data_IF_032808068430
#
_entry.id   IF_032808068430
#
_cell.length_a   1.000
_cell.length_b   1.000
_cell.length_c   1.000
_cell.angle_alpha   90.00
_cell.angle_beta   90.00
_cell.angle_gamma   90.00
#
_symmetry.space_group_name_H-M   'P 1'
#
loop_
_entity.id
_entity.type
_entity.pdbx_description
1 polymer ?
#
# COMPACT_ATOMS: atom_id res chain seq x y z
N UNK A 1 -10.66 28.73 14.35
CA UNK A 1 -9.89 27.05 14.10
C UNK A 1 -10.97 26.17 14.81
N UNK A 2 -10.86 26.53 15.78
CA UNK A 2 -11.98 24.94 15.96
C UNK A 2 -13.74 24.68 16.09
N UNK A 3 -14.10 26.07 15.45
CA UNK A 3 -15.45 25.76 15.00
C UNK A 3 -15.46 24.86 13.52
N UNK A 4 -14.37 25.34 12.80
CA UNK A 4 -14.60 24.98 11.16
C UNK A 4 -13.62 23.51 11.76
N UNK A 5 -13.20 23.25 12.12
CA UNK A 5 -12.38 21.57 12.19
C UNK A 5 -13.19 21.04 12.86
N UNK A 6 -14.64 21.51 13.47
CA UNK A 6 -15.21 20.34 14.52
C UNK A 6 -16.55 20.26 12.98
N UNK A 7 -16.52 21.38 12.11
CA UNK A 7 -18.05 20.80 11.42
C UNK A 7 -17.33 20.05 10.17
N UNK A 8 -15.83 20.65 9.99
CA UNK A 8 -15.41 19.45 8.93
C UNK A 8 -15.06 18.04 9.40
N UNK A 9 -14.64 17.67 10.95
CA UNK A 9 -14.93 16.31 11.07
C UNK A 9 -16.47 15.73 11.36
N UNK A 10 -17.63 16.87 11.89
CA UNK A 10 -18.77 16.31 11.27
C UNK A 10 -19.25 15.62 10.04
N UNK A 11 -18.59 16.64 9.21
CA UNK A 11 -18.95 16.09 7.30
C UNK A 11 -18.17 14.90 7.29
N UNK A 12 -17.47 15.15 7.71
CA UNK A 12 -16.47 13.64 7.72
C UNK A 12 -16.95 12.17 7.79
N UNK A 13 -17.45 12.40 9.16
CA UNK A 13 -18.09 11.55 9.61
C UNK A 13 -19.65 11.24 9.34
N UNK A 14 -20.71 11.99 8.82
CA UNK A 14 -21.68 11.27 8.38
C UNK A 14 -21.47 11.19 6.59
N UNK A 15 -20.57 11.34 6.23
CA UNK A 15 -20.34 10.72 5.07
C UNK A 15 -19.54 9.23 5.19
N UNK A 16 -18.83 8.83 6.40
CA UNK A 16 -18.32 7.85 6.54
C UNK A 16 -20.02 6.97 6.96
N UNK A 17 -20.72 7.41 7.88
CA UNK A 17 -21.90 7.02 8.07
C UNK A 17 -23.27 6.86 6.98
N UNK A 18 -22.81 7.66 5.95
CA UNK A 18 -24.08 7.12 4.85
C UNK A 18 -23.39 5.47 3.87
N UNK A 19 -25.40 5.44 3.34
CA UNK A 19 -24.86 4.78 2.64
C UNK A 19 -23.82 4.61 1.22
N UNK A 20 -23.73 5.43 1.52
CA UNK A 20 -22.42 5.86 0.32
C UNK A 20 -21.18 5.07 0.40
N UNK A 21 -20.63 4.50 -0.79
CA UNK A 21 -19.32 3.77 -0.44
C UNK A 21 -18.33 4.95 -0.68
N UNK A 22 -17.24 5.56 0.03
CA UNK A 22 -16.65 5.78 0.24
C UNK A 22 -14.92 5.29 -0.51
N UNK A 23 -13.91 6.03 -1.07
CA UNK A 23 -12.73 5.05 -1.18
C UNK A 23 -11.77 6.02 -0.59
N UNK A 24 -10.82 5.41 0.04
CA UNK A 24 -9.65 6.13 0.86
C UNK A 24 -8.43 5.64 0.25
N UNK A 25 -7.55 6.83 -0.33
CA UNK A 25 -6.86 7.12 -1.19
C UNK A 25 -5.35 6.87 -0.11
N UNK A 26 -4.64 6.07 0.25
CA UNK A 26 -3.17 5.60 1.33
C UNK A 26 -1.85 5.64 1.02
N UNK A 27 -1.53 6.25 1.51
CA UNK A 27 0.07 6.59 1.26
C UNK A 27 1.19 5.63 2.56
N UNK A 28 2.17 5.82 2.58
CA UNK A 28 2.81 5.63 3.30
C UNK A 28 3.09 6.07 4.47
N UNK A 29 2.87 7.41 4.54
CA UNK A 29 2.46 8.15 5.96
C UNK A 29 1.41 7.20 6.77
N UNK A 30 0.69 6.44 6.56
CA UNK A 30 -0.40 5.87 7.83
C UNK A 30 0.64 4.52 8.65
N UNK A 31 1.77 3.87 8.08
CA UNK A 31 2.70 3.09 8.64
C UNK A 31 3.91 3.91 9.26
N UNK A 32 3.82 5.49 9.52
CA UNK A 32 5.02 6.06 10.25
C UNK A 32 4.77 6.25 11.77
N UNK A 33 3.23 5.99 12.33
CA UNK A 33 3.32 6.44 13.66
C UNK A 33 3.39 4.63 14.24
N UNK A 34 3.91 5.05 15.74
CA UNK A 34 3.86 3.71 16.46
C UNK A 34 2.52 2.82 16.29
N UNK A 35 2.06 1.54 16.56
CA UNK A 35 3.62 0.51 16.88
C UNK A 35 3.60 -0.19 15.39
N UNK A 36 3.53 1.00 14.03
CA UNK A 36 3.91 0.44 12.93
C UNK A 36 5.45 0.86 12.40
N UNK A 37 6.10 1.77 13.23
CA UNK A 37 7.37 2.18 12.58
C UNK A 37 8.23 2.16 11.20
N UNK A 38 7.60 1.58 10.68
CA UNK A 38 7.92 2.13 9.11
C UNK A 38 8.06 3.02 8.28
N UNK A 39 9.07 3.38 7.58
CA UNK A 39 9.33 4.24 7.07
C UNK A 39 9.03 4.68 5.53
N UNK A 40 8.85 5.87 5.51
CA UNK A 40 7.83 6.51 3.63
C UNK A 40 8.75 6.42 2.73
N UNK A 41 10.59 6.33 2.90
CA UNK A 41 11.42 6.15 1.89
C UNK A 41 12.38 5.93 2.45
N UNK A 42 13.25 4.75 2.59
CA UNK A 42 14.60 4.09 3.21
C UNK A 42 15.62 4.48 2.30
N UNK A 43 15.41 4.80 1.46
CA UNK A 43 17.02 4.98 0.81
C UNK A 43 18.29 4.80 1.34
N UNK A 44 18.18 5.48 2.10
CA UNK A 44 19.76 5.30 3.06
C UNK A 44 19.72 4.06 4.00
N UNK A 45 18.75 3.49 4.60
CA UNK A 45 18.61 2.15 4.91
C UNK A 45 18.80 1.07 3.41
N UNK A 46 18.19 1.14 2.87
CA UNK A 46 18.28 0.68 1.27
C UNK A 46 19.45 0.24 0.90
N UNK A 47 20.30 1.68 0.89
CA UNK A 47 22.01 1.51 0.05
C UNK A 47 22.53 0.99 1.20
N UNK A 48 22.00 1.13 3.02
CA UNK A 48 22.94 0.56 3.87
C UNK A 48 22.96 -1.44 3.69
N UNK A 49 21.76 -1.72 3.05
CA UNK A 49 21.21 -2.61 3.38
C UNK A 49 22.36 -3.59 1.78
N UNK A 50 22.92 -3.16 0.84
CA UNK A 50 23.34 -3.72 -0.14
C UNK A 50 24.80 -3.30 0.23
N UNK A 51 25.88 -4.87 0.60
CA UNK A 51 26.84 -4.81 1.00
C UNK A 51 28.20 -5.18 -0.20
N UNK A 52 27.82 -5.00 -1.12
CA UNK A 52 28.41 -5.41 -2.50
C UNK A 52 28.75 -4.87 -3.58
N UNK A 53 27.65 -3.23 -3.71
CA UNK A 53 27.79 -2.32 -4.99
C UNK A 53 29.02 -1.44 -4.74
N UNK A 54 29.62 -0.98 -6.19
CA UNK A 54 30.66 -0.73 -6.11
C UNK A 54 30.21 1.32 -6.16
N UNK A 55 31.51 2.20 -5.50
CA UNK A 55 30.97 3.06 -5.38
C UNK A 55 30.07 4.31 -6.49
N UNK A 56 30.65 4.24 -7.89
CA UNK A 56 30.35 4.62 -8.64
C UNK A 56 28.60 4.50 -8.76
N UNK A 57 28.12 2.95 -8.46
CA UNK A 57 26.60 2.65 -8.58
C UNK A 57 26.07 3.34 -7.16
N UNK A 58 26.85 3.17 -5.91
CA UNK A 58 26.36 4.28 -4.86
C UNK A 58 25.96 5.24 -5.15
N UNK A 59 26.71 6.53 -6.05
CA UNK A 59 26.82 7.44 -6.60
C UNK A 59 25.17 7.90 -7.15
N UNK A 60 25.18 7.13 -8.59
CA UNK A 60 24.33 6.76 -9.16
C UNK A 60 22.84 6.39 -8.44
N UNK A 61 22.58 5.74 -7.19
CA UNK A 61 21.47 5.60 -6.74
C UNK A 61 20.90 6.87 -6.04
N UNK A 62 22.40 7.45 -5.23
CA UNK A 62 22.04 8.38 -4.55
C UNK A 62 21.32 9.39 -5.65
N UNK A 63 21.59 9.74 -6.98
CA UNK A 63 20.95 10.31 -7.64
C UNK A 63 19.88 10.16 -8.31
N UNK A 64 19.32 8.92 -7.64
CA UNK A 64 17.91 8.52 -8.29
C UNK A 64 16.93 8.57 -6.97
N UNK A 65 16.43 10.26 -6.51
CA UNK A 65 15.67 10.77 -6.17
C UNK A 65 14.09 9.98 -5.77
N UNK A 66 13.59 9.00 -7.12
CA UNK A 66 12.10 8.51 -7.03
C UNK A 66 12.54 7.03 -6.38
N UNK A 67 11.62 6.69 -5.94
CA UNK A 67 11.94 5.39 -5.54
C UNK A 67 11.70 4.09 -6.59
N UNK A 68 10.93 3.90 -6.96
CA UNK A 68 10.95 3.40 -8.60
C UNK A 68 11.62 3.55 -9.20
N UNK A 69 12.64 4.49 -9.49
CA UNK A 69 13.52 4.63 -10.17
C UNK A 69 14.65 4.34 -9.59
N UNK A 70 14.56 4.31 -8.22
CA UNK A 70 16.12 3.55 -7.30
C UNK A 70 15.83 2.15 -7.54
N UNK A 71 14.75 1.88 -7.60
CA UNK A 71 14.42 0.20 -7.19
C UNK A 71 14.94 -0.11 -8.70
N UNK A 72 14.38 0.41 -9.61
CA UNK A 72 14.62 0.21 -11.20
C UNK A 72 16.64 -0.12 -11.83
N UNK A 73 17.02 0.94 -11.18
CA UNK A 73 18.38 1.07 -11.52
C UNK A 73 18.87 -0.20 -10.33
N UNK A 74 18.56 -0.40 -9.49
CA UNK A 74 19.12 -1.48 -8.26
C UNK A 74 18.90 -2.90 -8.99
N UNK A 75 17.48 -2.98 -9.54
CA UNK A 75 17.21 -4.43 -10.23
C UNK A 75 17.89 -4.57 -11.18
N UNK A 76 18.20 -3.52 -12.23
CA UNK A 76 18.92 -3.94 -13.57
C UNK A 76 20.73 -4.22 -12.81
N UNK A 77 21.44 -3.83 -11.93
CA UNK A 77 21.96 -4.01 -11.68
C UNK A 77 22.54 -5.06 -10.66
N UNK A 78 21.24 -5.76 -9.71
CA UNK A 78 21.52 -6.86 -9.08
C UNK A 78 20.49 -7.68 -8.98
N UNK A 79 19.01 -7.88 -10.27
CA UNK A 79 18.37 -9.17 -10.39
C UNK A 79 17.41 -8.60 -9.07
N UNK A 80 17.02 -9.91 -9.14
CA UNK A 80 16.35 -10.26 -7.45
C UNK A 80 16.61 -9.80 -6.56
N UNK A 81 17.88 -9.63 -6.28
CA UNK A 81 18.45 -9.38 -4.83
C UNK A 81 18.32 -7.52 -4.83
N UNK A 82 17.64 -7.04 -5.81
CA UNK A 82 17.13 -5.60 -5.54
C UNK A 82 15.91 -5.83 -4.73
N UNK A 83 15.00 -6.44 -4.45
CA UNK A 83 14.18 -6.34 -2.99
C UNK A 83 14.74 -6.54 -1.78
N UNK A 84 15.99 -7.08 -1.75
CA UNK A 84 16.55 -7.27 -0.12
C UNK A 84 16.30 -5.77 0.46
N UNK A 85 16.63 -4.90 -0.15
CA UNK A 85 16.63 -3.46 0.47
C UNK A 85 14.89 -2.95 0.91
N UNK A 86 13.98 -3.79 0.11
CA UNK A 86 12.74 -3.29 0.43
C UNK A 86 12.18 -4.35 1.66
N UNK A 87 13.15 -5.06 2.04
CA UNK A 87 12.95 -5.86 3.34
C UNK A 87 12.72 -4.92 4.77
N UNK A 88 13.12 -4.01 4.76
CA UNK A 88 13.27 -2.97 6.21
C UNK A 88 11.89 -2.26 5.99
N UNK A 89 10.67 -2.54 4.68
CA UNK A 89 9.25 -2.20 4.90
C UNK A 89 8.43 -3.62 5.26
N UNK A 90 9.24 -4.51 5.40
CA UNK A 90 8.59 -5.92 5.11
C UNK A 90 8.07 -6.31 6.82
N UNK A 91 7.23 -6.41 7.32
CA UNK A 91 6.54 -6.12 8.22
C UNK A 91 6.92 -7.61 9.10
N UNK A 92 6.65 -8.34 8.33
CA UNK A 92 7.60 -10.40 8.47
C UNK A 92 8.73 -10.52 8.85
N UNK A 93 9.81 -9.23 8.28
CA UNK A 93 11.11 -9.21 8.45
C UNK A 93 11.46 -8.78 9.78
N UNK A 94 10.79 -7.61 9.51
CA UNK A 94 10.75 -7.02 10.86
C UNK A 94 10.67 -7.95 11.93
N UNK A 95 9.34 -7.90 12.16
CA UNK A 95 8.79 -8.94 13.37
C UNK A 95 9.64 -10.34 13.53
N UNK A 96 10.50 -10.85 12.73
CA UNK A 96 11.20 -11.86 13.11
C UNK A 96 12.73 -11.58 13.97
N UNK A 97 13.22 -9.69 13.77
CA UNK A 97 14.10 -9.80 13.80
C UNK A 97 13.74 -9.03 15.39
N UNK A 98 12.77 -9.29 16.38
CA UNK A 98 12.31 -8.75 17.30
C UNK A 98 11.82 -7.11 17.24
N UNK A 99 11.70 -6.17 15.84
CA UNK A 99 11.03 -4.88 15.88
C UNK A 99 9.98 -5.03 15.16
N UNK A 100 8.88 -4.86 16.36
CA UNK A 100 7.42 -5.27 16.60
C UNK A 100 7.27 -3.92 15.48
N UNK A 101 6.81 -4.23 14.46
CA UNK A 101 5.78 -3.94 13.23
C UNK A 101 4.21 -4.34 13.13
N UNK A 102 3.61 -3.63 13.72
CA UNK A 102 2.54 -3.66 14.14
C UNK A 102 0.88 -2.89 14.00
N UNK A 103 -0.18 -3.10 13.24
CA UNK A 103 -1.34 -2.31 12.93
C UNK A 103 -1.22 -1.22 13.98
N UNK A 104 -1.22 0.24 13.50
CA UNK A 104 -1.58 1.60 14.15
C UNK A 104 -3.15 1.63 14.52
N UNK A 105 -3.54 3.21 14.79
CA UNK A 105 -4.83 3.31 14.91
C UNK A 105 -5.56 3.41 13.51
N UNK A 106 -4.57 4.23 12.70
CA UNK A 106 -4.82 4.40 11.00
C UNK A 106 -5.17 2.69 10.18
N UNK A 107 -4.79 1.85 10.70
CA UNK A 107 -4.81 0.64 10.21
C UNK A 107 -5.77 -0.39 10.62
N UNK A 108 -6.63 0.01 11.75
CA UNK A 108 -7.30 -0.07 12.48
C UNK A 108 -8.83 0.75 11.73
N UNK A 109 -8.56 1.53 12.02
CA UNK A 109 -9.67 2.44 11.39
C UNK A 109 -10.17 1.95 10.02
N UNK A 110 -9.06 1.67 8.81
CA UNK A 110 -9.22 1.23 7.69
C UNK A 110 -9.68 0.09 7.26
N UNK A 111 -9.42 -0.34 8.22
CA UNK A 111 -9.99 -2.05 7.96
C UNK A 111 -11.40 -1.86 8.99
N UNK A 112 -12.04 -1.06 9.31
CA UNK A 112 -13.16 -0.96 9.80
C UNK A 112 -14.14 -0.52 8.38
N UNK A 113 -13.75 0.71 7.82
CA UNK A 113 -13.88 1.01 6.60
C UNK A 113 -13.79 0.23 5.13
N UNK A 114 -12.87 -1.04 5.51
CA UNK A 114 -12.95 -2.14 4.45
C UNK A 114 -14.52 -3.05 4.82
N UNK A 115 -14.68 -3.33 6.22
CA UNK A 115 -15.41 -3.87 7.13
C UNK A 115 -17.10 -3.73 6.87
N UNK A 116 -16.84 -2.06 6.79
CA UNK A 116 -18.24 -1.15 6.61
C UNK A 116 -18.88 -0.69 4.90
N UNK A 117 -17.94 -1.50 3.88
CA UNK A 117 -18.11 -1.60 2.56
C UNK A 117 -17.35 -0.21 1.63
N UNK A 118 -16.48 0.18 2.23
CA UNK A 118 -15.61 1.54 1.49
C UNK A 118 -14.31 0.30 1.32
N UNK A 119 -13.78 1.11 0.23
CA UNK A 119 -12.62 1.01 -0.34
C UNK A 119 -11.89 1.63 -0.01
N UNK A 120 -10.28 0.63 0.08
CA UNK A 120 -9.04 1.39 0.41
C UNK A 120 -8.01 1.05 -0.95
N UNK A 121 -7.72 2.23 -0.82
CA UNK A 121 -6.60 2.43 -2.12
C UNK A 121 -5.30 2.80 -1.88
N UNK A 122 -4.36 1.76 -1.64
CA UNK A 122 -2.14 1.65 -1.03
C UNK A 122 -1.77 2.04 -1.98
N UNK A 123 -0.53 2.61 -1.82
CA UNK A 123 0.58 2.18 -2.55
C UNK A 123 1.66 1.50 -1.57
N UNK A 124 1.19 1.11 -0.62
CA UNK A 124 2.19 0.46 0.46
C UNK A 124 2.44 -0.86 0.24
N UNK A 125 3.10 -1.82 0.23
CA UNK A 125 3.20 -2.77 0.01
C UNK A 125 3.50 -3.56 1.25
N UNK A 126 3.69 -2.73 2.34
CA UNK A 126 3.37 -3.96 3.84
C UNK A 126 1.57 -4.38 4.30
N UNK A 127 1.92 -5.36 5.12
CA UNK A 127 0.56 -6.21 5.06
C UNK A 127 -0.40 -5.73 6.22
N UNK A 128 -0.23 -4.43 6.80
CA UNK A 128 -0.44 -3.91 8.24
C UNK A 128 -2.34 -3.42 8.35
N UNK A 129 -2.38 -3.45 7.12
CA UNK A 129 -4.19 -3.26 6.68
C UNK A 129 -5.21 -4.28 7.06
N UNK A 130 -4.35 -5.49 6.28
CA UNK A 130 -4.75 -6.60 6.35
C UNK A 130 -4.53 -7.78 7.46
N UNK A 131 -3.58 -7.64 8.05
CA UNK A 131 -3.55 -7.79 9.86
C UNK A 131 -4.58 -6.85 10.73
N UNK A 132 -4.97 -5.49 10.70
CA UNK A 132 -5.84 -4.78 11.36
C UNK A 132 -7.27 -5.67 10.90
N UNK A 133 -7.74 -5.79 9.64
CA UNK A 133 -9.19 -6.03 9.19
C UNK A 133 -9.18 -7.47 9.71
N UNK A 134 -8.05 -8.70 9.92
CA UNK A 134 -8.29 -9.86 10.29
C UNK A 134 -8.74 -9.72 12.24
N UNK A 135 -7.95 -8.80 12.69
CA UNK A 135 -8.24 -8.73 14.22
C UNK A 135 -9.52 -8.12 14.34
N UNK A 136 -9.75 -6.84 13.54
CA UNK A 136 -11.39 -6.72 13.30
C UNK A 136 -12.42 -7.37 13.63
N UNK A 137 -12.29 -8.56 12.48
CA UNK A 137 -13.58 -9.00 11.50
C UNK A 137 -13.08 -10.81 12.46
N UNK A 138 -12.32 -10.76 14.00
CA UNK A 138 -12.68 -12.22 14.24
C UNK A 138 -11.85 -13.43 12.92
N UNK A 139 -11.16 -12.93 12.32
CA UNK A 139 -10.21 -14.19 11.58
C UNK A 139 -10.77 -14.07 10.14
N UNK A 140 -11.57 -13.12 9.25
CA UNK A 140 -11.81 -12.69 8.20
C UNK A 140 -10.53 -12.13 7.62
N UNK A 141 -10.51 -12.55 6.20
CA UNK A 141 -9.49 -11.65 5.40
C UNK A 141 -10.29 -10.66 4.36
N UNK A 142 -9.92 -9.80 4.19
CA UNK A 142 -10.51 -8.22 3.33
C UNK A 142 -10.00 -8.79 1.94
N UNK A 143 -11.20 -8.44 0.95
CA UNK A 143 -11.58 -8.80 -0.65
C UNK A 143 -10.41 -7.91 -0.80
N UNK A 144 -9.20 -8.75 -1.64
CA UNK A 144 -8.13 -8.03 -1.78
C UNK A 144 -7.68 -7.24 -3.31
N UNK A 145 -7.21 -6.77 -4.23
CA UNK A 145 -6.78 -6.63 -5.44
C UNK A 145 -4.82 -6.34 -5.67
N UNK A 146 -4.26 -7.23 -6.01
CA UNK A 146 -2.71 -6.71 -6.46
C UNK A 146 -2.37 -7.04 -7.48
N UNK A 147 -3.15 -8.38 -8.32
CA UNK A 147 -2.13 -8.57 -9.67
C UNK A 147 -3.13 -7.90 -10.63
N UNK A 148 -2.65 -7.48 -11.69
CA UNK A 148 -3.41 -7.20 -12.98
C UNK A 148 -4.93 -8.11 -13.22
N UNK A 149 -5.10 -9.26 -13.02
CA UNK A 149 -6.32 -9.83 -13.18
C UNK A 149 -7.32 -9.80 -11.95
N UNK A 150 -6.42 -9.50 -11.05
CA UNK A 150 -7.58 -8.83 -9.43
C UNK A 150 -8.27 -7.69 -10.22
N UNK A 151 -7.57 -6.42 -10.69
CA UNK A 151 -8.11 -5.23 -11.18
C UNK A 151 -9.23 -5.60 -12.54
N UNK A 152 -8.91 -6.62 -13.36
CA UNK A 152 -10.05 -6.46 -13.77
C UNK A 152 -11.27 -7.47 -13.57
N UNK A 153 -11.46 -8.60 -12.83
CA UNK A 153 -11.88 -9.06 -11.99
C UNK A 153 -13.35 -7.90 -11.00
N UNK A 154 -12.16 -6.99 -10.57
CA UNK A 154 -12.45 -5.66 -9.41
C UNK A 154 -13.46 -4.87 -10.13
N UNK A 155 -13.14 -4.31 -11.79
CA UNK A 155 -13.06 -3.48 -12.43
C UNK A 155 -14.88 -3.50 -12.51
N UNK A 156 -15.37 -5.00 -13.51
CA UNK A 156 -15.84 -5.77 -13.88
C UNK A 156 -17.75 -6.02 -12.57
N UNK A 157 -17.06 -6.43 -11.35
CA UNK A 157 -17.94 -6.54 -9.86
C UNK A 157 -18.13 -5.04 -9.05
N UNK A 158 -17.41 -4.04 -9.28
CA UNK A 158 -17.13 -3.19 -8.60
C UNK A 158 -18.99 -2.38 -8.30
N UNK A 159 -19.47 -2.63 -8.98
CA UNK A 159 -21.12 -2.10 -8.94
C UNK A 159 -22.10 -3.48 -8.23
N UNK A 160 -21.43 -4.58 -7.72
CA UNK A 160 -21.97 -5.42 -7.38
C UNK A 160 -21.71 -6.28 -5.90
N UNK A 161 -20.14 -5.12 -5.58
CA UNK A 161 -19.74 -5.60 -4.41
C UNK A 161 -20.67 -5.06 -3.43
N UNK A 162 -20.67 -6.59 -2.44
CA UNK A 162 -21.34 -6.12 -1.22
C UNK A 162 -20.46 -5.42 -0.16
N UNK A 163 -19.42 -6.43 -0.20
CA UNK A 163 -18.51 -5.80 0.98
C UNK A 163 -17.42 -4.89 0.42
N UNK A 164 -16.42 -4.06 1.54
CA UNK A 164 -15.22 -3.04 0.91
C UNK A 164 -14.10 -4.22 0.27
N UNK A 165 -12.89 -3.77 -0.12
CA UNK A 165 -11.85 -4.22 -0.90
C UNK A 165 -11.32 -3.17 0.00
N UNK A 166 -9.80 -4.02 -0.45
CA UNK A 166 -8.53 -3.65 -0.26
C UNK A 166 -7.41 -3.43 -1.68
N UNK A 167 -7.16 -1.93 -2.50
CA UNK A 167 -6.59 -2.39 -3.70
C UNK A 167 -4.27 -1.89 -3.28
N UNK A 168 -4.17 -2.98 -3.93
CA UNK A 168 -2.90 -2.27 -3.65
C UNK A 168 -2.02 -2.36 -4.81
N UNK A 169 -1.88 -1.12 -5.58
CA UNK A 169 -1.16 -0.68 -6.31
C UNK A 169 0.14 -1.12 -6.68
N UNK A 170 0.93 -1.10 -5.83
CA UNK A 170 2.79 -1.25 -6.08
C UNK A 170 3.11 -2.80 -5.92
N UNK A 171 1.90 -3.58 -5.49
CA UNK A 171 1.97 -5.20 -4.83
C UNK A 171 2.11 -4.96 -3.80
N UNK A 172 2.67 -6.50 -3.24
CA UNK A 172 2.72 -6.60 -1.84
C UNK A 172 3.93 -7.50 -1.41
N UNK A 173 4.47 -7.85 -0.37
CA UNK A 173 5.58 -8.59 0.02
C UNK A 173 4.45 -9.87 0.24
N UNK A 174 3.25 -10.32 0.73
CA UNK A 174 2.71 -11.01 0.66
C UNK A 174 1.29 -11.16 0.29
N UNK A 175 0.41 -12.21 0.23
CA UNK A 175 -0.75 -12.48 -0.10
C UNK A 175 -1.28 -11.90 1.50
N UNK A 176 -3.47 -12.38 1.53
CA UNK A 176 -3.70 -12.54 2.50
C UNK A 176 -3.73 -13.73 3.50
N UNK A 177 -3.35 -14.69 2.54
CA UNK A 177 -3.34 -16.49 2.82
C UNK A 177 -1.45 -16.24 3.31
N UNK A 178 -0.58 -15.20 2.92
CA UNK A 178 0.62 -15.56 3.53
C UNK A 178 1.98 -16.38 2.36
N UNK A 179 1.06 -16.20 1.20
CA UNK A 179 1.81 -16.87 0.16
C UNK A 179 3.03 -15.52 -0.29
N UNK A 180 4.59 -15.81 -0.63
CA UNK A 180 5.07 -14.43 -1.00
C UNK A 180 4.80 -13.72 -2.52
N UNK A 181 4.45 -12.54 -2.72
CA UNK A 181 3.85 -11.81 -3.29
C UNK A 181 4.80 -10.83 -4.33
N UNK A 182 6.28 -10.88 -4.10
CA UNK A 182 6.81 -10.01 -4.17
C UNK A 182 7.31 -9.93 -5.77
N UNK A 183 6.59 -10.88 -6.52
CA UNK A 183 6.57 -10.93 -8.34
C UNK A 183 6.11 -9.57 -8.41
N UNK A 184 4.75 -8.97 -7.67
CA UNK A 184 3.89 -7.92 -7.92
C UNK A 184 4.72 -6.96 -7.69
N UNK A 185 5.88 -6.71 -7.34
CA UNK A 185 6.68 -5.31 -6.83
C UNK A 185 7.88 -5.45 -7.95
N UNK A 186 8.20 -6.24 -8.57
CA UNK A 186 8.98 -6.75 -9.50
C UNK A 186 8.45 -6.07 -10.67
N UNK A 187 6.87 -6.44 -10.83
CA UNK A 187 6.41 -6.19 -12.26
C UNK A 187 6.32 -4.77 -12.32
N UNK A 188 5.75 -3.98 -11.20
CA UNK A 188 6.07 -2.62 -11.12
C UNK A 188 7.22 -1.66 -11.26
N UNK A 189 8.36 -2.64 -10.56
CA UNK A 189 9.85 -1.56 -10.89
C UNK A 189 9.84 -1.63 -12.25
N UNK A 190 9.56 -3.06 -12.92
CA UNK A 190 10.03 -3.07 -14.29
C UNK A 190 9.22 -2.28 -14.94
N UNK A 191 7.95 -1.30 -14.51
CA UNK A 191 7.27 -0.69 -15.28
C UNK A 191 6.90 0.80 -14.98
N UNK A 192 8.44 1.34 -14.79
CA UNK A 192 9.01 2.27 -14.47
C UNK A 192 9.45 3.14 -15.87
N UNK A 193 8.96 3.89 -15.89
CA UNK A 193 8.96 4.68 -17.51
C UNK A 193 7.97 4.34 -18.25
N UNK A 194 7.19 2.96 -18.35
CA UNK A 194 6.15 2.31 -18.85
C UNK A 194 4.94 2.95 -18.42
N UNK A 195 3.80 2.99 -19.51
CA UNK A 195 2.02 3.43 -19.02
C UNK A 195 1.61 3.06 -17.71
N UNK A 196 0.75 3.29 -17.18
CA UNK A 196 0.07 2.54 -16.20
C UNK A 196 -0.14 1.45 -16.57
N UNK A 197 -0.44 0.04 -15.82
CA UNK A 197 -1.02 -1.11 -16.70
C UNK A 197 -2.66 -0.41 -17.15
N UNK A 198 -3.26 -0.96 -17.68
CA UNK A 198 -4.53 -0.63 -18.63
C UNK A 198 -5.90 -0.61 -17.54
N UNK A 199 -5.48 -1.99 -16.46
CA UNK A 199 -6.56 -2.35 -15.96
C UNK A 199 -6.62 -1.14 -14.60
N UNK A 200 -5.38 -1.32 -14.21
CA UNK A 200 -4.91 -0.49 -12.90
C UNK A 200 -5.58 1.20 -13.40
N UNK A 201 -5.47 1.40 -14.43
CA UNK A 201 -5.63 2.88 -15.06
C UNK A 201 -7.14 2.56 -14.47
N UNK A 202 -8.14 1.85 -15.59
CA UNK A 202 -9.53 1.97 -15.80
C UNK A 202 -10.36 1.78 -14.74
N UNK A 203 -9.33 0.68 -13.55
CA UNK A 203 -10.17 0.86 -12.48
C UNK A 203 -10.00 2.05 -11.42
N UNK A 204 -8.87 2.61 -11.00
CA UNK A 204 -8.13 3.87 -10.35
C UNK A 204 -9.07 5.10 -11.06
N UNK A 205 -9.53 4.97 -12.76
CA UNK A 205 -10.30 6.28 -12.67
C UNK A 205 -11.64 6.46 -12.79
N UNK A 206 -12.45 5.16 -12.86
CA UNK A 206 -13.32 4.33 -12.60
C UNK A 206 -13.93 5.08 -11.01
N UNK A 207 -13.03 4.60 -10.10
CA UNK A 207 -13.09 4.73 -8.75
C UNK A 207 -12.87 6.19 -8.17
N UNK A 208 -12.40 7.01 -8.95
CA UNK A 208 -11.59 9.13 -8.77
C UNK A 208 -13.30 9.34 -9.21
N UNK A 209 -13.54 8.65 -10.63
CA UNK A 209 -15.12 9.73 -11.26
C UNK A 209 -16.61 9.16 -10.53
N UNK A 210 -16.63 7.97 -9.90
CA UNK A 210 -17.62 7.16 -9.28
C UNK A 210 -17.98 7.71 -7.98
N UNK A 211 -16.85 8.09 -7.08
CA UNK A 211 -16.97 8.06 -5.39
C UNK A 211 -16.18 8.72 -5.20
N UNK A 212 -16.44 10.17 -3.81
CA UNK A 212 -15.98 10.55 -3.15
C UNK A 212 -14.54 10.07 -2.39
N UNK A 213 -13.45 10.58 -2.90
CA UNK A 213 -12.43 10.17 -2.06
C UNK A 213 -11.94 11.25 -0.79
N UNK A 214 -11.35 10.27 -0.41
CA UNK A 214 -10.76 10.70 1.30
C UNK A 214 -9.03 10.34 1.21
N UNK A 215 -8.04 11.01 1.46
CA UNK A 215 -6.90 10.85 0.99
C UNK A 215 -6.42 11.27 2.63
N UNK A 216 -5.30 10.06 2.79
CA UNK A 216 -4.70 10.15 4.05
C UNK A 216 -2.99 9.77 3.63
N UNK A 217 -2.14 10.55 4.76
CA UNK A 217 -1.06 9.48 4.83
C UNK A 217 0.58 10.84 5.09
#
# INVERSE_FOLDING_TARGET
>A
MSKILHESIYNLRNAIESTKRLVFLVGAGISFEPPSYLTTWPQSGCIKAITSIDLDTVKKLREAVRPEVFFQVLYNITGKKALIPLEVLNPVTLNSEEKLAAPNILHFFLAEMIHKGHIVLTTNFDNLIEMAYEKVTNGQKPKIAIFDIDFQNLYEELNSLKSGCLIKIHGSFVTPEGRDCRDSIIAILQQVQREFPESKRKLVKKLIEEHDLVVMG
#
